data_IF_955846140438
#
_entry.id   IF_955846140438
#
_cell.length_a   1.000
_cell.length_b   1.000
_cell.length_c   1.000
_cell.angle_alpha   90.00
_cell.angle_beta   90.00
_cell.angle_gamma   90.00
#
_symmetry.space_group_name_H-M   'P 1'
#
loop_
_entity.id
_entity.type
_entity.pdbx_description
1 polymer ?
#
# COMPACT_ATOMS: atom_id res chain seq x y z
N UNK A 1 40.08 33.55 -15.02
CA UNK A 1 40.21 33.69 -13.67
C UNK A 1 39.45 32.60 -13.14
N UNK A 2 38.29 31.88 -13.03
CA UNK A 2 37.52 30.95 -12.27
C UNK A 2 38.08 29.68 -12.84
N UNK A 3 38.35 29.37 -14.14
CA UNK A 3 38.83 28.10 -14.81
C UNK A 3 39.58 27.70 -14.43
N UNK A 4 40.73 28.55 -13.83
CA UNK A 4 42.37 28.33 -13.11
C UNK A 4 42.39 27.92 -12.15
N UNK A 5 41.34 28.64 -10.62
CA UNK A 5 41.18 28.36 -9.61
C UNK A 5 40.31 27.21 -9.31
N UNK A 6 39.53 26.64 -10.76
CA UNK A 6 38.73 25.33 -10.85
C UNK A 6 39.74 24.28 -10.54
N UNK A 7 40.88 24.66 -11.71
CA UNK A 7 41.61 23.42 -12.14
C UNK A 7 42.87 23.20 -10.85
N UNK A 8 42.96 24.24 -9.71
CA UNK A 8 43.82 24.37 -8.97
C UNK A 8 43.26 23.78 -7.65
N UNK A 9 41.41 23.28 -7.86
CA UNK A 9 41.47 22.74 -6.69
C UNK A 9 41.63 21.00 -6.84
N UNK A 10 42.08 20.54 -5.07
CA UNK A 10 42.01 19.23 -5.36
C UNK A 10 40.93 18.07 -6.19
N UNK A 11 41.13 17.19 -6.79
CA UNK A 11 40.35 16.49 -7.50
C UNK A 11 39.29 15.86 -7.00
N UNK A 12 39.51 15.90 -5.15
CA UNK A 12 38.28 14.90 -4.63
C UNK A 12 37.37 16.02 -4.27
N UNK A 13 38.00 16.95 -3.79
CA UNK A 13 37.01 18.00 -3.48
C UNK A 13 36.49 18.42 -4.37
N UNK A 14 36.91 18.77 -5.70
CA UNK A 14 36.22 19.02 -6.52
C UNK A 14 35.30 18.39 -7.49
N UNK A 15 35.69 16.95 -7.30
CA UNK A 15 34.90 15.34 -7.73
C UNK A 15 33.48 15.42 -6.95
N UNK A 16 33.73 15.45 -5.86
CA UNK A 16 32.68 15.75 -4.16
C UNK A 16 31.38 17.05 -4.70
N UNK A 17 32.21 18.31 -5.37
CA UNK A 17 31.43 19.36 -5.63
C UNK A 17 30.24 19.00 -6.75
N UNK A 18 30.54 18.40 -7.70
CA UNK A 18 29.85 17.27 -8.62
C UNK A 18 28.98 16.16 -8.65
N UNK A 19 29.67 15.56 -7.84
CA UNK A 19 28.83 14.19 -7.67
C UNK A 19 28.15 14.27 -6.70
N UNK A 20 27.81 15.21 -5.28
CA UNK A 20 27.12 15.59 -3.94
C UNK A 20 25.69 15.84 -4.94
N UNK A 21 25.71 16.74 -5.34
CA UNK A 21 24.26 17.70 -5.89
C UNK A 21 23.55 17.03 -6.76
N UNK A 22 24.66 16.33 -7.76
CA UNK A 22 23.85 15.39 -8.97
C UNK A 22 23.45 14.06 -8.29
N UNK A 23 23.70 13.19 -7.09
CA UNK A 23 22.73 12.40 -6.41
C UNK A 23 21.88 12.66 -5.82
N UNK A 24 21.85 14.29 -4.91
CA UNK A 24 20.85 14.40 -4.17
C UNK A 24 19.38 15.24 -5.07
N UNK A 25 20.16 15.20 -6.51
CA UNK A 25 19.40 15.45 -7.50
C UNK A 25 18.27 14.78 -7.75
N UNK A 26 18.82 13.37 -8.16
CA UNK A 26 18.25 12.26 -8.18
C UNK A 26 17.70 11.26 -7.52
N UNK A 27 18.32 11.72 -6.21
CA UNK A 27 17.46 11.06 -5.14
C UNK A 27 15.97 11.73 -4.80
N UNK A 28 16.05 13.43 -4.91
CA UNK A 28 14.72 14.02 -4.65
C UNK A 28 14.19 13.27 -6.35
N UNK A 29 14.43 13.56 -7.34
CA UNK A 29 13.47 13.51 -8.76
C UNK A 29 12.83 11.06 -8.27
N UNK A 30 13.64 10.15 -7.73
CA UNK A 30 13.27 9.57 -7.29
C UNK A 30 12.17 9.43 -6.11
N UNK A 31 12.12 10.45 -4.65
CA UNK A 31 11.13 10.55 -3.71
C UNK A 31 10.27 10.89 -4.97
N UNK A 32 9.94 12.00 -5.28
CA UNK A 32 9.07 12.95 -6.22
C UNK A 32 8.41 11.88 -6.50
N UNK A 33 8.71 11.27 -7.69
CA UNK A 33 8.19 10.31 -8.74
C UNK A 33 7.55 8.71 -7.66
N UNK A 34 7.82 8.53 -6.50
CA UNK A 34 7.14 7.45 -5.82
C UNK A 34 5.93 8.00 -5.31
N UNK A 35 6.08 9.26 -4.60
CA UNK A 35 5.28 10.44 -4.36
C UNK A 35 4.03 10.67 -5.08
N UNK A 36 4.15 10.88 -6.69
CA UNK A 36 3.25 11.35 -7.36
C UNK A 36 2.69 9.90 -8.11
N UNK A 37 3.49 9.13 -8.31
CA UNK A 37 3.24 7.63 -8.87
C UNK A 37 2.25 6.81 -7.83
N UNK A 38 2.15 6.96 -6.86
CA UNK A 38 1.44 6.55 -5.98
C UNK A 38 0.63 6.26 -6.17
N UNK A 39 0.01 4.53 -6.74
CA UNK A 39 -1.39 4.34 -6.75
C UNK A 39 -2.66 4.79 -5.72
N UNK A 40 -3.73 5.36 -5.99
CA UNK A 40 -4.67 5.71 -5.97
C UNK A 40 -5.61 4.94 -4.81
N UNK A 41 -6.17 5.04 -3.60
CA UNK A 41 -6.40 4.43 -2.76
C UNK A 41 -7.83 4.54 -2.93
N UNK A 42 -8.59 3.63 -3.93
CA UNK A 42 -9.79 3.72 -3.96
C UNK A 42 -10.66 2.68 -3.04
N UNK A 43 -11.57 3.19 -2.21
CA UNK A 43 -12.79 2.39 -1.61
C UNK A 43 -14.33 2.64 -1.97
N UNK A 44 -14.75 1.01 -2.54
CA UNK A 44 -15.65 1.14 -2.53
C UNK A 44 -16.69 0.16 -1.45
N UNK A 45 -17.95 0.36 -1.62
CA UNK A 45 -18.70 0.14 -0.89
C UNK A 45 -19.48 -1.15 -1.07
N UNK A 46 -19.10 -2.58 0.07
CA UNK A 46 -20.04 -3.73 -0.65
C UNK A 46 -20.81 -4.52 0.28
N UNK A 47 -21.67 -3.37 0.94
CA UNK A 47 -22.67 -3.58 1.61
C UNK A 47 -22.62 -4.08 3.04
N UNK A 48 -23.01 -5.27 3.46
CA UNK A 48 -23.48 -5.64 4.84
C UNK A 48 -22.77 -7.12 4.82
N UNK A 49 -22.21 -7.68 5.92
CA UNK A 49 -22.11 -9.31 6.67
C UNK A 49 -23.16 -9.64 6.52
N UNK A 50 -23.64 -10.65 5.51
CA UNK A 50 -23.82 -11.88 5.79
C UNK A 50 -23.77 -12.92 5.94
N UNK A 51 -23.05 -13.50 5.80
CA UNK A 51 -22.20 -14.64 6.42
C UNK A 51 -21.02 -15.21 6.20
N UNK A 52 -20.04 -15.41 7.05
CA UNK A 52 -18.94 -15.84 7.35
C UNK A 52 -18.14 -17.17 7.37
N UNK A 53 -17.68 -17.74 6.83
CA UNK A 53 -17.39 -19.30 6.74
C UNK A 53 -15.55 -19.49 6.86
N UNK A 54 -15.76 -19.25 7.90
CA UNK A 54 -13.74 -20.56 7.80
C UNK A 54 -13.90 -22.31 7.06
N UNK A 55 -12.40 -21.58 6.41
CA UNK A 55 -12.15 -22.37 5.87
C UNK A 55 -10.68 -22.87 6.20
N UNK A 56 -10.62 -23.77 7.24
CA UNK A 56 -8.98 -24.13 7.59
C UNK A 56 -8.59 -25.44 7.34
N UNK A 57 -7.43 -25.84 7.02
CA UNK A 57 -6.84 -26.05 6.94
C UNK A 57 -5.13 -26.62 7.41
N UNK A 58 -4.39 -27.89 7.27
CA UNK A 58 -3.14 -27.71 7.60
C UNK A 58 -1.98 -26.65 6.64
N UNK A 59 -2.43 -26.36 5.81
CA UNK A 59 -2.02 -25.38 4.93
C UNK A 59 -2.26 -24.04 4.56
N UNK A 60 -3.12 -24.14 4.86
CA UNK A 60 -3.69 -22.23 4.86
C UNK A 60 -5.32 -22.36 5.67
N UNK A 61 -5.03 -21.14 6.20
CA UNK A 61 -6.77 -21.03 6.67
C UNK A 61 -7.15 -19.78 5.74
N UNK A 62 -8.61 -19.75 4.99
CA UNK A 62 -9.02 -18.81 4.18
C UNK A 62 -10.63 -18.77 5.03
N UNK A 63 -11.32 -17.61 4.87
CA UNK A 63 -12.29 -16.94 4.97
C UNK A 63 -13.65 -16.57 3.84
N UNK A 64 -14.50 -17.49 3.39
CA UNK A 64 -15.48 -16.69 3.06
C UNK A 64 -15.92 -15.81 3.80
N UNK A 65 -16.16 -14.45 3.24
CA UNK A 65 -17.60 -13.59 3.11
C UNK A 65 -18.32 -13.60 1.81
N UNK A 66 -19.86 -13.20 2.68
CA UNK A 66 -20.91 -13.37 2.06
C UNK A 66 -21.33 -11.87 2.27
N UNK A 67 -21.52 -11.05 1.60
CA UNK A 67 -22.37 -9.67 1.50
C UNK A 67 -23.41 -9.16 1.14
N UNK A 68 -23.82 -8.82 1.11
CA UNK A 68 -24.98 -7.98 -0.19
C UNK A 68 -24.73 -7.80 -1.71
N UNK A 69 -23.44 -8.02 -1.99
CA UNK A 69 -23.38 -7.04 -2.56
C UNK A 69 -22.67 -8.77 -3.83
N UNK A 70 -22.25 -9.34 -2.78
CA UNK A 70 -21.17 -10.41 -3.16
C UNK A 70 -20.53 -11.46 -2.48
N UNK A 71 -19.76 -12.40 -2.93
CA UNK A 71 -18.95 -13.05 -2.36
C UNK A 71 -17.40 -12.72 -2.40
N UNK A 72 -16.51 -13.38 -1.49
CA UNK A 72 -15.18 -12.39 -1.03
C UNK A 72 -14.71 -13.92 -0.55
N UNK A 73 -13.67 -13.90 -0.69
CA UNK A 73 -12.26 -15.48 -0.26
C UNK A 73 -11.10 -13.93 0.65
N UNK A 74 -10.79 -14.17 1.64
CA UNK A 74 -10.12 -13.36 2.60
C UNK A 74 -9.08 -14.14 3.36
N UNK A 75 -8.16 -13.85 3.29
CA UNK A 75 -7.10 -14.59 3.74
C UNK A 75 -6.97 -14.86 5.53
N UNK A 76 -6.74 -15.91 6.45
CA UNK A 76 -6.74 -15.68 7.74
C UNK A 76 -7.88 -16.06 7.91
N UNK A 77 -8.02 -15.83 9.77
CA UNK A 77 -9.37 -15.80 10.44
C UNK A 77 -9.85 -14.70 10.82
N UNK A 78 -11.39 -14.09 9.53
CA UNK A 78 -11.75 -13.26 9.57
C UNK A 78 -12.84 -13.30 10.92
N UNK A 79 -13.22 -11.58 11.63
CA UNK A 79 -13.65 -11.38 12.76
C UNK A 79 -14.77 -10.81 12.25
N UNK A 80 -16.04 -10.48 12.09
CA UNK A 80 -17.19 -9.46 12.36
C UNK A 80 -18.41 -10.64 12.44
N UNK A 81 -19.64 -9.54 12.52
CA UNK A 81 -21.21 -9.83 13.14
C UNK A 81 -21.75 -9.35 12.02
N UNK A 82 -22.82 -10.64 11.69
CA UNK A 82 -24.03 -10.22 10.55
C UNK A 82 -24.28 -8.99 10.44
N UNK A 83 -24.27 -7.91 9.32
CA UNK A 83 -25.02 -6.60 9.55
C UNK A 83 -23.77 -5.66 9.77
N UNK A 84 -22.93 -6.06 9.75
CA UNK A 84 -21.75 -5.04 9.91
C UNK A 84 -21.27 -4.68 8.43
N UNK A 85 -21.15 -3.30 8.43
CA UNK A 85 -20.75 -2.77 7.26
C UNK A 85 -19.09 -2.88 6.65
N UNK A 86 -19.52 -3.87 4.84
CA UNK A 86 -18.05 -3.66 4.31
C UNK A 86 -17.49 -2.71 3.77
N UNK A 87 -15.94 -2.61 3.37
CA UNK A 87 -15.95 -1.66 2.26
C UNK A 87 -14.96 -2.86 1.71
N UNK A 88 -14.83 -2.42 0.48
CA UNK A 88 -13.40 -3.21 0.08
C UNK A 88 -12.28 -1.55 -0.67
N UNK A 89 -10.97 -2.20 -0.49
CA UNK A 89 -9.95 -1.08 -0.60
C UNK A 89 -9.40 -1.90 -1.64
N UNK A 90 -9.34 -0.95 -2.21
CA UNK A 90 -7.76 -1.27 -3.80
C UNK A 90 -7.16 -0.31 -3.92
N UNK A 91 -5.94 -0.84 -3.57
CA UNK A 91 -4.68 0.37 -4.45
C UNK A 91 -3.54 -0.94 -4.83
N UNK A 92 -2.84 -0.12 -6.16
CA UNK A 92 -2.47 -0.93 -7.40
C UNK A 92 -2.91 -2.25 -7.22
N UNK A 93 -1.89 -3.35 -7.40
CA UNK A 93 -2.60 -4.65 -7.13
C UNK A 93 -3.05 -5.55 -5.60
N UNK A 94 -2.99 -5.08 -4.51
CA UNK A 94 -3.44 -5.27 -3.67
C UNK A 94 -5.00 -4.47 -3.04
N UNK A 95 -5.75 -5.68 -2.37
CA UNK A 95 -7.29 -5.44 -2.25
C UNK A 95 -7.56 -6.65 -1.26
N UNK A 96 -8.56 -4.83 -0.33
CA UNK A 96 -8.70 -5.43 1.08
C UNK A 96 -9.94 -5.65 1.28
N UNK A 97 -10.64 -6.32 1.87
CA UNK A 97 -11.69 -6.49 2.62
C UNK A 97 -11.69 -5.83 3.96
N UNK A 98 -12.78 -4.43 4.40
CA UNK A 98 -12.71 -4.23 5.48
C UNK A 98 -14.17 -3.86 5.92
N UNK A 99 -13.98 -4.77 7.36
CA UNK A 99 -15.66 -4.68 8.26
C UNK A 99 -15.37 -3.77 9.32
N UNK A 100 -16.44 -2.92 9.30
CA UNK A 100 -16.65 -2.19 10.37
C UNK A 100 -17.54 -2.47 11.29
N UNK A 101 -17.57 -2.44 12.38
CA UNK A 101 -17.61 -3.48 13.83
C UNK A 101 -18.10 -2.27 14.61
N UNK A 102 -19.16 -1.83 14.72
CA UNK A 102 -19.30 -0.64 16.49
C UNK A 102 -18.36 0.20 16.30
N UNK A 103 -16.99 0.62 16.90
CA UNK A 103 -16.05 1.72 16.89
C UNK A 103 -14.67 1.05 16.31
N UNK A 104 -14.92 -0.07 15.75
CA UNK A 104 -13.61 -0.75 15.28
C UNK A 104 -13.63 -1.38 13.90
N UNK A 105 -12.40 -1.01 12.92
CA UNK A 105 -12.48 -1.40 11.67
C UNK A 105 -11.53 -2.42 11.63
N UNK A 106 -11.83 -3.54 10.74
CA UNK A 106 -10.66 -4.51 10.63
C UNK A 106 -10.30 -4.83 8.98
N UNK A 107 -9.27 -5.10 8.60
CA UNK A 107 -9.12 -5.58 7.09
C UNK A 107 -8.55 -6.40 6.88
N UNK A 108 -8.80 -7.41 5.81
CA UNK A 108 -8.55 -8.51 5.36
C UNK A 108 -7.74 -8.46 4.10
N UNK A 109 -6.26 -9.02 3.59
CA UNK A 109 -6.80 -9.28 2.02
C UNK A 109 -7.35 -10.56 1.54
N UNK A 110 -7.50 -9.70 0.36
CA UNK A 110 -8.92 -10.50 -1.15
C UNK A 110 -7.85 -11.26 -1.31
N UNK A 111 -8.00 -13.08 -1.22
CA UNK A 111 -7.17 -13.91 -2.07
C UNK A 111 -7.30 -14.01 -3.60
#
# INVERSE_FOLDING_TARGET
MLVEKWKALDPTVRDHLITVPIVLLLLALVIWAVYHYAPEKVTRPAGEVKSLVLHDSAFSTITTLETTDGWYQLEGAVSGAKGDNVSIQAQGAYRKACIASQDSKACYDIR
#
